data_IF_362776079039
#
_entry.id   IF_362776079039
#
_cell.length_a   1.000
_cell.length_b   1.000
_cell.length_c   1.000
_cell.angle_alpha   90.00
_cell.angle_beta   90.00
_cell.angle_gamma   90.00
#
_symmetry.space_group_name_H-M   'P 1'
#
loop_
_entity.id
_entity.type
_entity.pdbx_description
1 polymer ?
#
# COMPACT_ATOMS: atom_id res chain seq x y z
N UNK A 1 -10.73 18.14 -3.88
CA UNK A 1 -9.70 16.94 -4.43
C UNK A 1 -8.34 17.17 -3.45
N UNK A 2 -7.40 16.17 -3.20
CA UNK A 2 -6.43 16.42 -2.08
C UNK A 2 -4.89 15.72 -2.70
N UNK A 3 -4.16 16.31 -2.91
CA UNK A 3 -3.42 15.37 -3.09
C UNK A 3 -2.70 14.14 -2.16
N UNK A 4 -2.44 13.07 -2.67
CA UNK A 4 -2.48 11.87 -2.39
C UNK A 4 -1.46 11.17 -2.80
N UNK A 5 -0.62 9.96 -1.51
CA UNK A 5 0.39 9.29 -2.08
C UNK A 5 -0.52 8.08 -2.19
N UNK A 6 0.04 6.89 -3.25
CA UNK A 6 -0.31 5.90 -3.70
C UNK A 6 0.90 4.39 -3.84
N UNK A 7 0.14 3.44 -3.22
CA UNK A 7 1.37 2.59 -3.39
C UNK A 7 0.65 1.15 -4.21
N UNK A 8 1.80 0.83 -5.16
CA UNK A 8 1.22 -0.05 -5.75
C UNK A 8 1.20 -1.08 -5.90
N UNK A 9 0.20 -2.17 -5.10
CA UNK A 9 0.22 -3.80 -4.88
C UNK A 9 -0.40 -4.72 -6.00
N UNK A 10 0.77 -5.08 -6.61
CA UNK A 10 0.19 -6.52 -7.53
C UNK A 10 -0.60 -7.62 -7.48
N UNK A 11 -1.69 -7.53 -8.52
CA UNK A 11 -2.49 -8.76 -7.81
C UNK A 11 -2.87 -9.70 -9.17
N UNK A 12 -1.05 -9.85 -10.18
CA UNK A 12 -1.25 -10.95 -11.18
C UNK A 12 -1.50 -12.43 -10.58
N UNK A 13 -1.50 -12.98 -9.33
CA UNK A 13 -1.69 -14.05 -9.18
C UNK A 13 -2.67 -14.25 -8.58
N UNK A 14 -3.21 -15.15 -7.89
CA UNK A 14 -4.24 -16.02 -7.36
C UNK A 14 -4.48 -15.24 -6.24
N UNK A 15 -3.43 -14.76 -5.20
CA UNK A 15 -3.70 -13.80 -4.00
C UNK A 15 -3.91 -11.97 -4.13
N UNK A 16 -5.38 -11.90 -3.98
CA UNK A 16 -5.60 -10.63 -3.87
C UNK A 16 -4.87 -9.79 -2.85
N UNK A 17 -3.82 -9.35 -2.71
CA UNK A 17 -3.03 -8.51 -1.75
C UNK A 17 -3.90 -7.20 -1.61
N UNK A 18 -4.05 -6.76 -2.59
CA UNK A 18 -4.87 -4.57 -2.51
C UNK A 18 -6.24 -5.27 -1.76
N UNK A 19 -6.75 -6.37 -1.96
CA UNK A 19 -8.02 -6.72 -1.74
C UNK A 19 -8.05 -6.59 -0.57
N UNK A 20 -6.99 -7.91 0.17
CA UNK A 20 -6.95 -8.41 1.79
C UNK A 20 -6.19 -6.94 2.14
N UNK A 21 -5.66 -6.18 1.99
CA UNK A 21 -4.90 -4.94 2.97
C UNK A 21 -6.27 -3.82 3.06
N UNK A 22 -7.03 -3.66 1.84
CA UNK A 22 -8.05 -2.51 2.38
C UNK A 22 -9.71 -3.63 3.50
N UNK A 23 -9.06 -4.64 3.53
CA UNK A 23 -10.02 -5.54 4.02
C UNK A 23 -9.48 -5.66 5.60
N UNK A 24 -8.66 -5.28 5.36
CA UNK A 24 -7.74 -5.39 7.08
C UNK A 24 -7.30 -6.07 7.55
N UNK A 25 -6.94 -7.55 6.48
CA UNK A 25 -6.22 -8.67 6.66
C UNK A 25 -5.17 -9.30 6.62
N UNK A 26 -4.91 -8.54 5.56
CA UNK A 26 -3.36 -8.46 5.14
C UNK A 26 -3.27 -7.07 6.12
N UNK A 27 -1.91 -7.07 7.20
CA UNK A 27 -1.88 -5.42 7.63
C UNK A 27 0.07 -5.52 7.80
N UNK A 28 0.76 -6.00 7.16
CA UNK A 28 2.26 -6.33 6.52
C UNK A 28 2.17 -6.18 4.87
N UNK A 29 2.78 -4.71 4.58
CA UNK A 29 3.18 -5.18 2.99
C UNK A 29 4.67 -5.31 2.86
N UNK A 30 5.46 -6.10 1.67
CA UNK A 30 6.58 -6.24 1.99
C UNK A 30 7.61 -5.93 0.83
N UNK A 31 8.78 -5.55 0.57
CA UNK A 31 9.45 -5.41 -0.58
C UNK A 31 10.70 -5.54 0.11
N UNK A 32 11.15 -5.38 -1.37
CA UNK A 32 12.60 -6.22 -1.50
C UNK A 32 13.88 -5.16 -0.82
N UNK A 33 13.42 -3.66 -1.16
CA UNK A 33 13.87 -2.29 -0.85
C UNK A 33 13.55 -1.88 -0.07
N UNK A 34 13.92 -0.44 0.66
CA UNK A 34 13.33 0.15 1.08
C UNK A 34 12.62 1.31 0.67
N UNK A 35 11.75 0.99 -0.24
CA UNK A 35 10.97 1.63 -1.70
C UNK A 35 10.23 2.57 -1.12
N UNK A 36 9.30 2.15 -0.11
CA UNK A 36 8.40 3.29 0.82
C UNK A 36 9.25 3.94 1.95
N UNK A 37 9.87 4.41 2.21
CA UNK A 37 10.50 4.98 2.98
C UNK A 37 10.28 6.05 3.30
N UNK A 38 9.56 6.72 2.71
CA UNK A 38 8.96 8.16 2.95
C UNK A 38 7.55 8.49 2.81
N UNK A 39 7.09 7.39 2.52
CA UNK A 39 5.16 7.25 3.43
C UNK A 39 5.23 7.16 4.50
N UNK A 40 6.16 6.54 5.22
CA UNK A 40 6.31 5.94 6.84
C UNK A 40 5.35 6.75 7.90
N UNK A 41 4.79 6.53 8.14
CA UNK A 41 3.87 8.27 8.87
C UNK A 41 2.56 8.62 7.94
N UNK A 42 2.33 7.96 7.04
CA UNK A 42 1.48 8.74 5.87
C UNK A 42 0.59 7.96 6.17
N UNK A 43 -0.78 8.45 5.52
CA UNK A 43 -2.27 8.19 4.89
C UNK A 43 -1.58 7.84 3.71
N UNK A 44 -1.93 6.28 2.90
CA UNK A 44 -1.76 6.17 1.42
C UNK A 44 -2.99 5.70 0.71
N UNK A 45 -3.00 5.44 -0.38
CA UNK A 45 -4.08 5.07 -1.22
C UNK A 45 -3.67 3.46 -1.49
N UNK A 46 -4.44 2.39 -1.67
CA UNK A 46 -4.13 1.04 -2.18
C UNK A 46 -4.18 1.12 -3.83
N UNK A 47 -3.28 1.07 -4.40
CA UNK A 47 -3.15 0.89 -6.04
C UNK A 47 -3.37 -0.42 -6.48
N UNK A 48 -4.18 -1.34 -7.08
CA UNK A 48 -4.23 -2.44 -7.15
C UNK A 48 -3.68 -2.21 -8.72
N UNK A 49 -2.87 -3.26 -9.06
CA UNK A 49 -2.53 -3.30 -10.19
C UNK A 49 -2.24 -4.76 -10.92
N UNK A 50 -2.75 -5.04 -12.11
CA UNK A 50 -3.17 -6.01 -12.93
C UNK A 50 -2.26 -6.20 -14.23
N UNK A 51 -1.93 -7.37 -14.53
CA UNK A 51 -1.39 -7.16 -16.31
C UNK A 51 -2.60 -6.90 -17.25
N UNK A 52 -2.05 -6.00 -17.99
CA UNK A 52 -3.08 -5.75 -19.10
C UNK A 52 -4.53 -5.18 -18.17
N UNK A 53 -4.44 -4.59 -17.56
CA UNK A 53 -5.56 -3.63 -16.49
C UNK A 53 -5.29 -2.40 -16.14
N UNK A 54 -6.00 -0.94 -16.18
CA UNK A 54 -6.03 -0.81 -15.53
C UNK A 54 -5.43 0.02 -14.18
N UNK A 55 -4.31 0.67 -13.66
CA UNK A 55 -4.48 0.56 -12.03
C UNK A 55 -5.49 1.13 -11.42
N UNK A 56 -6.15 0.69 -10.57
CA UNK A 56 -7.24 1.48 -9.63
C UNK A 56 -7.02 1.18 -8.33
N UNK A 57 -7.33 2.69 -8.04
CA UNK A 57 -7.64 2.92 -6.32
C UNK A 57 -8.75 2.26 -5.82
N UNK A 58 -8.63 1.41 -4.87
CA UNK A 58 -9.23 0.52 -4.25
C UNK A 58 -9.57 0.82 -2.46
N UNK A 59 -8.85 1.83 -1.84
CA UNK A 59 -8.62 2.13 -0.66
C UNK A 59 -7.74 2.52 -0.21
N UNK A 60 -7.65 2.93 1.30
CA UNK A 60 -6.63 3.28 2.18
C UNK A 60 -6.09 2.57 2.81
N UNK A 61 -5.08 3.02 3.81
CA UNK A 61 -4.53 2.46 5.00
C UNK A 61 -3.09 3.43 5.54
N UNK A 62 -2.78 3.46 6.55
CA UNK A 62 -1.89 3.57 7.41
C UNK A 62 -0.70 3.60 7.19
N UNK A 63 0.41 3.98 7.20
CA UNK A 63 1.96 3.13 7.11
C UNK A 63 2.24 3.90 8.13
N UNK A 64 2.53 2.87 9.33
CA UNK A 64 2.90 3.42 10.73
C UNK A 64 4.13 3.36 11.04
N UNK A 65 4.96 2.38 10.23
CA UNK A 65 6.33 2.07 10.32
C UNK A 65 6.90 1.08 9.42
N UNK A 66 8.05 1.45 9.77
CA UNK A 66 8.64 0.03 8.97
C UNK A 66 9.54 -0.65 9.54
N UNK A 67 10.71 -1.85 9.02
CA UNK A 67 11.40 -2.80 9.79
C UNK A 67 11.66 -3.40 8.76
N UNK A 68 13.21 -3.46 8.58
CA UNK A 68 14.09 -4.49 8.06
C UNK A 68 13.92 -6.15 8.71
N UNK A 69 13.36 -7.02 8.28
CA UNK A 69 13.32 -8.17 8.55
C UNK A 69 14.31 -9.43 8.50
N UNK A 70 14.92 -9.81 9.18
CA UNK A 70 16.18 -10.84 8.82
C UNK A 70 15.48 -12.15 8.60
N UNK A 71 15.82 -13.02 7.36
CA UNK A 71 14.82 -14.19 7.36
C UNK A 71 14.78 -14.96 8.24
N UNK A 72 15.61 -15.27 8.70
CA UNK A 72 15.48 -15.96 10.24
C UNK A 72 14.59 -15.27 10.90
N UNK A 73 13.83 -14.75 11.04
CA UNK A 73 12.54 -13.63 11.66
C UNK A 73 11.26 -13.78 10.99
N UNK A 74 11.38 -13.91 9.50
CA UNK A 74 10.33 -13.64 9.03
C UNK A 74 9.14 -14.59 8.86
N UNK A 75 9.21 -15.45 9.22
CA UNK A 75 8.20 -16.50 9.68
C UNK A 75 7.60 -16.54 10.82
N UNK A 76 7.72 -15.36 11.88
CA UNK A 76 6.92 -14.89 12.82
C UNK A 76 5.66 -13.79 12.43
N UNK A 77 6.32 -13.17 10.93
CA UNK A 77 5.23 -12.57 10.66
C UNK A 77 4.48 -12.85 9.45
N UNK A 78 4.52 -14.13 9.06
CA UNK A 78 3.16 -14.47 8.10
C UNK A 78 2.04 -14.49 7.53
N UNK A 79 1.36 -14.75 8.78
CA UNK A 79 0.31 -14.66 9.76
C UNK A 79 -0.37 -12.80 9.31
N UNK A 80 0.56 -11.92 8.96
CA UNK A 80 0.17 -11.01 8.91
C UNK A 80 0.78 -10.24 7.34
N UNK A 81 1.73 -10.70 6.21
CA UNK A 81 2.10 -10.76 5.21
C UNK A 81 1.17 -11.63 4.28
N UNK A 82 0.62 -12.55 4.36
CA UNK A 82 -0.21 -13.73 3.72
C UNK A 82 0.99 -14.24 2.96
N UNK A 83 2.40 -13.84 2.57
CA UNK A 83 2.82 -14.14 1.22
C UNK A 83 3.10 -15.66 1.88
N UNK A 84 3.08 -17.05 0.83
CA UNK A 84 2.91 -17.97 1.06
C UNK A 84 4.06 -18.73 0.91
N UNK A 85 5.19 -19.15 1.34
CA UNK A 85 6.20 -19.69 1.25
C UNK A 85 6.61 -20.16 0.09
N UNK A 86 7.55 -19.59 -0.22
CA UNK A 86 7.90 -20.53 -1.69
C UNK A 86 7.51 -19.33 -2.69
N UNK A 87 6.82 -18.72 -2.54
CA UNK A 87 6.09 -18.32 -3.61
C UNK A 87 7.19 -16.79 -4.40
N UNK A 88 6.38 -16.07 -5.15
CA UNK A 88 7.71 -14.97 -5.89
C UNK A 88 7.84 -13.80 -4.89
N UNK A 89 7.07 -13.65 -4.49
CA UNK A 89 7.20 -12.32 -3.25
C UNK A 89 7.30 -13.02 -1.67
N UNK A 90 7.88 -14.25 -2.07
CA UNK A 90 8.59 -14.66 -0.40
C UNK A 90 9.65 -14.18 0.12
N UNK A 91 10.40 -14.19 1.59
CA UNK A 91 11.39 -13.63 1.48
C UNK A 91 12.75 -14.54 0.83
N UNK A 92 13.47 -13.83 1.17
CA UNK A 92 15.08 -14.47 0.04
C UNK A 92 15.98 -13.29 0.55
N UNK A 93 17.31 -14.09 0.32
CA UNK A 93 18.71 -13.76 0.27
C UNK A 93 18.62 -13.20 2.57
N UNK A 94 19.15 -11.87 2.60
CA UNK A 94 19.20 -11.34 3.79
C UNK A 94 17.73 -11.27 4.55
N UNK A 95 16.90 -10.97 3.97
CA UNK A 95 15.69 -10.53 4.74
C UNK A 95 15.06 -9.77 3.44
N UNK A 96 13.83 -9.07 3.75
CA UNK A 96 12.57 -8.38 3.40
C UNK A 96 12.15 -7.14 4.28
N UNK A 97 11.43 -5.93 3.89
CA UNK A 97 11.54 -4.56 4.12
C UNK A 97 9.57 -5.11 4.71
N UNK A 98 9.66 -4.69 5.92
CA UNK A 98 7.93 -4.92 6.18
C UNK A 98 7.53 -3.38 6.22
N UNK A 99 6.44 -3.55 5.84
CA UNK A 99 5.68 -1.98 6.28
C UNK A 99 4.22 -2.07 7.01
N UNK A 100 4.36 -1.85 8.22
CA UNK A 100 3.37 -2.32 8.84
C UNK A 100 1.84 -1.03 8.29
N UNK A 101 0.40 -2.14 8.43
CA UNK A 101 -0.42 -0.90 8.33
C UNK A 101 -1.75 -0.84 9.23
N UNK A 102 -2.30 0.38 9.34
CA UNK A 102 -3.51 -0.13 10.21
C UNK A 102 -4.49 0.63 9.36
N UNK A 103 -5.64 0.83 9.93
CA UNK A 103 -6.76 1.64 9.84
C UNK A 103 -6.98 1.65 8.10
N UNK A 104 -7.23 0.28 7.68
CA UNK A 104 -7.84 0.53 6.31
C UNK A 104 -8.89 0.64 6.23
N UNK A 105 -8.87 0.88 4.80
CA UNK A 105 -10.70 1.59 4.15
C UNK A 105 -10.65 0.92 3.05
N UNK A 106 -12.02 0.98 2.76
CA UNK A 106 -12.36 0.26 1.65
C UNK A 106 -12.83 1.24 0.59
N UNK A 107 -12.52 1.80 -0.49
CA UNK A 107 -13.23 2.89 -1.40
C UNK A 107 -13.76 2.18 -2.15
N UNK A 108 -14.92 2.76 -3.08
CA UNK A 108 -15.10 2.45 -4.45
C UNK A 108 -14.29 2.00 -5.93
N UNK A 109 -13.90 1.35 -5.77
CA UNK A 109 -12.90 1.23 -6.93
C UNK A 109 -12.67 2.48 -8.12
N UNK A 110 -11.83 3.07 -8.13
CA UNK A 110 -11.88 3.93 -9.29
C UNK A 110 -10.46 4.32 -9.90
N UNK A 111 -10.50 4.41 -11.01
CA UNK A 111 -9.08 4.23 -11.89
C UNK A 111 -8.12 5.35 -11.59
N UNK A 112 -6.65 4.78 -11.22
CA UNK A 112 -5.75 6.10 -10.90
C UNK A 112 -5.46 7.04 -12.20
N UNK A 113 -5.87 8.32 -11.83
CA UNK A 113 -5.71 9.51 -12.89
C UNK A 113 -4.58 9.42 -13.96
N UNK A 114 -4.39 9.59 -15.36
CA UNK A 114 -3.40 9.62 -16.47
C UNK A 114 -2.55 10.29 -15.68
N UNK A 115 -2.86 11.65 -14.94
CA UNK A 115 -1.75 12.70 -15.05
C UNK A 115 -0.65 12.27 -13.55
N UNK A 116 -1.02 10.92 -12.60
CA UNK A 116 -0.50 10.69 -11.79
C UNK A 116 1.37 10.61 -11.94
N UNK A 117 2.04 11.08 -11.00
CA UNK A 117 3.25 11.49 -10.84
C UNK A 117 3.62 9.70 -10.27
N UNK A 118 4.60 8.71 -11.34
CA UNK A 118 4.91 7.41 -10.61
C UNK A 118 6.58 7.98 -10.36
N UNK A 119 6.78 7.19 -9.30
CA UNK A 119 7.97 6.70 -8.49
C UNK A 119 8.54 5.30 -8.67
N UNK A 120 8.94 5.18 -9.91
CA UNK A 120 9.10 3.72 -10.06
C UNK A 120 7.46 2.78 -10.51
N UNK A 121 8.12 1.73 -9.86
CA UNK A 121 7.00 0.99 -10.08
C UNK A 121 6.02 0.95 -8.69
N UNK A 122 6.68 1.72 -7.58
CA UNK A 122 6.77 1.22 -6.25
C UNK A 122 5.55 2.21 -5.53
N UNK A 123 5.36 3.77 -5.72
CA UNK A 123 4.44 4.21 -5.35
C UNK A 123 4.32 5.81 -6.35
N UNK A 124 2.97 6.26 -5.92
CA UNK A 124 2.79 7.91 -6.95
C UNK A 124 2.07 8.64 -6.12
N UNK A 125 2.36 10.05 -6.64
CA UNK A 125 1.32 10.82 -6.19
C UNK A 125 0.07 11.63 -7.18
N UNK A 126 -1.39 11.71 -6.74
CA UNK A 126 -2.43 11.84 -7.67
C UNK A 126 -3.51 12.81 -7.10
N UNK A 127 -3.97 13.12 -7.22
CA UNK A 127 -5.04 14.17 -7.03
C UNK A 127 -6.04 13.15 -6.35
N UNK A 128 -6.61 13.29 -5.57
CA UNK A 128 -8.20 12.12 -5.16
C UNK A 128 -9.16 12.87 -4.83
N UNK A 129 -10.13 12.47 -5.67
CA UNK A 129 -11.32 12.89 -5.48
C UNK A 129 -12.21 12.38 -4.05
N UNK A 130 -11.77 11.50 -3.73
CA UNK A 130 -12.39 10.89 -2.31
C UNK A 130 -12.31 11.54 -1.20
N UNK A 131 -10.53 12.43 -1.41
CA UNK A 131 -9.97 13.05 -0.13
C UNK A 131 -10.43 14.16 0.23
N UNK A 132 -10.53 14.57 1.49
CA UNK A 132 -11.17 15.87 2.21
C UNK A 132 -10.07 16.61 3.10
N UNK A 133 -9.72 17.90 2.73
CA UNK A 133 -8.52 18.23 4.04
C UNK A 133 -9.41 19.12 4.61
N UNK A 134 -9.85 18.00 5.66
CA UNK A 134 -10.46 18.48 7.16
C UNK A 134 -9.99 19.75 7.38
N UNK A 135 -8.52 20.50 7.59
CA UNK A 135 -8.21 21.01 8.83
C UNK A 135 -8.53 22.45 7.76
N UNK A 136 -8.32 22.14 6.54
CA UNK A 136 -9.12 24.08 5.85
C UNK A 136 -10.25 24.04 6.36
N UNK A 137 -11.48 23.11 6.23
CA UNK A 137 -13.03 23.63 6.68
C UNK A 137 -12.91 23.59 8.20
N UNK A 138 -12.46 22.86 9.01
CA UNK A 138 -12.14 23.44 10.45
C UNK A 138 -11.73 24.75 10.93
N UNK A 139 -10.96 25.22 10.26
CA UNK A 139 -10.31 26.64 10.08
C UNK A 139 -11.19 27.61 10.03
N UNK A 140 -11.83 27.68 8.85
CA UNK A 140 -13.04 27.96 8.08
C UNK A 140 -14.21 28.25 8.89
N UNK A 141 -14.68 27.52 10.12
CA UNK A 141 -15.57 27.02 10.35
C UNK A 141 -15.64 27.66 11.90
N UNK A 142 -14.03 28.09 12.48
CA UNK A 142 -13.49 28.25 13.92
C UNK A 142 -13.77 30.03 13.53
#
# INVERSE_FOLDING_TARGET
>A
MAKMDGIFVNENGCIKYAQLIVDGIKTIETRNRNMLKCLVGKRVAIVRTRRGKLPMVVGYADIVDSYFCPINQYEKYRDQTLVPEGSAYDVHGKGKWLYFLTNAEKCYPFPLPQDAVRHGLSWCEYEDPNYVIWTVHVKKGA
#
